data_IF_207606289108
#
_entry.id   IF_207606289108
#
_cell.length_a   1.000
_cell.length_b   1.000
_cell.length_c   1.000
_cell.angle_alpha   90.00
_cell.angle_beta   90.00
_cell.angle_gamma   90.00
#
_symmetry.space_group_name_H-M   'P 1'
#
loop_
_entity.id
_entity.type
_entity.pdbx_description
1 polymer ?
#
# COMPACT_ATOMS: atom_id res chain seq x y z
N UNK A 1 32.46 18.37 4.33
CA UNK A 1 31.29 17.94 4.82
C UNK A 1 30.94 16.63 4.90
N UNK A 2 30.69 15.58 6.42
CA UNK A 2 30.42 14.22 6.11
C UNK A 2 28.96 13.90 7.06
N UNK A 3 28.86 13.65 6.81
CA UNK A 3 26.85 12.44 7.23
C UNK A 3 27.63 11.44 8.49
N UNK A 4 26.94 11.59 9.66
CA UNK A 4 27.37 10.55 10.53
C UNK A 4 25.49 9.94 10.57
N UNK A 5 24.86 8.77 10.49
CA UNK A 5 23.85 8.00 10.83
C UNK A 5 24.02 7.23 11.70
N UNK A 6 23.15 7.16 12.69
CA UNK A 6 23.25 6.50 13.87
C UNK A 6 21.68 5.32 13.69
N UNK A 7 21.88 4.14 13.49
CA UNK A 7 21.09 2.83 13.41
C UNK A 7 20.78 1.87 14.41
N UNK A 8 19.89 2.04 14.96
CA UNK A 8 19.48 0.86 16.29
C UNK A 8 19.60 -0.71 15.28
N UNK A 9 20.01 -2.06 16.05
CA UNK A 9 20.47 -3.38 15.58
C UNK A 9 19.95 -3.87 16.86
N UNK A 10 19.73 -4.91 16.76
CA UNK A 10 19.53 -5.98 17.69
C UNK A 10 20.76 -6.79 18.18
N UNK A 11 22.08 -7.08 17.81
CA UNK A 11 23.29 -6.94 18.03
C UNK A 11 23.80 -5.84 17.59
N UNK A 12 24.52 -5.41 18.54
CA UNK A 12 25.72 -4.31 18.29
C UNK A 12 27.15 -4.16 18.20
N UNK A 13 27.77 -5.41 18.14
CA UNK A 13 29.18 -6.26 18.24
C UNK A 13 28.73 -6.62 16.69
N UNK A 14 27.69 -7.61 16.30
CA UNK A 14 28.04 -8.32 15.35
C UNK A 14 26.70 -8.08 14.57
N UNK A 15 26.39 -6.40 13.72
CA UNK A 15 25.13 -6.35 13.07
C UNK A 15 25.03 -6.87 12.09
N UNK A 16 23.69 -7.71 12.12
CA UNK A 16 23.43 -8.25 10.51
C UNK A 16 22.99 -7.18 9.06
N UNK A 17 22.91 -7.40 8.19
CA UNK A 17 22.63 -7.09 6.99
C UNK A 17 21.04 -6.97 7.21
N UNK A 18 20.52 -7.69 8.07
CA UNK A 18 18.78 -7.68 8.54
C UNK A 18 18.49 -6.96 9.06
N UNK A 19 19.83 -6.42 10.07
CA UNK A 19 19.30 -5.28 11.37
C UNK A 19 19.18 -4.12 10.43
N UNK A 20 20.04 -3.74 9.39
CA UNK A 20 19.60 -2.70 9.26
C UNK A 20 18.95 -2.34 8.50
N UNK A 21 18.44 -3.82 7.51
CA UNK A 21 16.82 -3.55 6.90
C UNK A 21 15.63 -3.55 7.41
N UNK A 22 15.90 -4.16 8.42
CA UNK A 22 14.49 -4.50 9.46
C UNK A 22 14.35 -3.44 10.46
N UNK A 23 15.34 -2.40 10.69
CA UNK A 23 14.87 -1.36 10.98
C UNK A 23 14.06 -0.23 10.78
N UNK A 24 13.05 0.31 11.41
CA UNK A 24 12.02 0.79 11.07
C UNK A 24 12.07 1.92 9.91
N UNK A 25 12.80 2.79 9.82
CA UNK A 25 13.81 3.37 8.93
C UNK A 25 14.55 2.22 8.52
N UNK A 26 15.22 1.83 7.18
CA UNK A 26 16.38 0.81 6.50
C UNK A 26 17.21 2.53 6.54
N UNK A 27 18.44 1.87 6.88
CA UNK A 27 20.01 2.65 6.71
C UNK A 27 19.84 3.73 5.51
N UNK A 28 19.85 2.68 4.37
CA UNK A 28 20.00 2.83 2.85
C UNK A 28 19.11 4.21 2.65
N UNK A 29 17.48 4.26 3.52
CA UNK A 29 16.32 4.93 3.37
C UNK A 29 17.06 6.38 3.60
N UNK A 30 17.65 6.32 5.17
CA UNK A 30 17.85 7.12 5.44
C UNK A 30 19.35 8.49 5.00
N UNK A 31 20.21 7.37 4.38
CA UNK A 31 21.29 8.09 3.92
C UNK A 31 20.95 8.09 1.87
N UNK A 32 20.40 8.12 1.16
CA UNK A 32 19.13 8.31 0.01
C UNK A 32 18.63 9.60 0.25
N UNK A 33 18.20 10.22 1.65
CA UNK A 33 17.44 10.88 2.34
C UNK A 33 18.09 11.89 2.79
N UNK A 34 19.27 11.94 3.42
CA UNK A 34 20.65 12.46 3.73
C UNK A 34 21.47 13.39 2.37
N UNK A 35 21.32 12.73 1.54
CA UNK A 35 22.21 13.05 0.16
C UNK A 35 20.57 14.35 -0.51
N UNK A 36 19.43 13.38 -0.55
CA UNK A 36 18.50 14.83 -1.11
C UNK A 36 18.23 16.16 -0.05
N UNK A 37 17.94 15.90 1.46
CA UNK A 37 17.20 16.90 1.98
C UNK A 37 18.42 17.54 2.23
N UNK A 38 19.95 17.24 2.98
CA UNK A 38 20.94 17.77 3.19
C UNK A 38 21.79 18.40 1.94
N UNK A 39 21.07 18.27 0.41
CA UNK A 39 21.64 18.42 -0.48
C UNK A 39 22.80 18.04 -0.59
N UNK A 40 23.72 17.02 -0.29
CA UNK A 40 24.85 16.32 -0.17
C UNK A 40 25.66 16.13 -1.46
N UNK A 41 26.50 16.50 -1.93
CA UNK A 41 27.35 15.95 -3.34
C UNK A 41 26.98 14.51 -3.14
N UNK A 42 27.76 13.82 -4.18
CA UNK A 42 27.84 12.30 -4.14
C UNK A 42 29.18 12.20 -3.61
N UNK A 43 30.27 12.93 -3.37
CA UNK A 43 31.43 12.65 -2.33
C UNK A 43 31.28 12.63 -1.09
N UNK A 44 29.70 13.30 -0.57
CA UNK A 44 30.17 13.47 1.02
C UNK A 44 30.38 12.18 1.39
N UNK A 45 31.32 12.06 2.28
CA UNK A 45 31.12 10.72 3.41
C UNK A 45 30.10 10.53 4.05
N UNK A 46 29.69 9.40 3.88
CA UNK A 46 28.36 8.86 5.03
C UNK A 46 28.81 7.95 5.97
N UNK A 47 28.98 7.71 7.34
CA UNK A 47 29.07 6.97 8.15
C UNK A 47 28.45 6.55 8.58
N UNK A 48 28.04 5.04 9.28
CA UNK A 48 26.94 4.50 10.25
C UNK A 48 27.42 3.95 10.86
N UNK A 49 27.01 4.30 12.32
CA UNK A 49 27.43 3.57 13.81
C UNK A 49 26.03 2.95 13.94
N UNK A 50 26.30 1.96 14.87
CA UNK A 50 25.32 1.08 15.39
C UNK A 50 25.25 1.56 16.34
N UNK A 51 23.89 1.01 17.06
CA UNK A 51 23.50 1.02 18.42
C UNK A 51 22.33 0.25 19.23
N UNK A 52 22.66 -0.83 19.94
CA UNK A 52 21.29 -1.48 20.98
C UNK A 52 20.32 -0.91 21.27
N UNK A 53 19.60 -1.67 20.34
CA UNK A 53 17.80 -0.64 20.04
C UNK A 53 17.18 -1.05 21.55
N UNK A 54 17.61 -1.28 22.78
CA UNK A 54 17.30 -1.62 24.01
C UNK A 54 18.01 -0.79 25.02
N UNK A 55 18.91 -0.33 24.82
CA UNK A 55 19.83 0.02 26.26
C UNK A 55 20.03 1.94 25.99
N UNK A 56 20.00 2.42 27.07
CA UNK A 56 20.21 3.71 27.50
C UNK A 56 21.94 4.09 27.13
N UNK A 57 22.17 3.51 27.88
CA UNK A 57 23.73 4.00 28.33
C UNK A 57 25.02 3.42 26.72
N UNK A 58 24.97 2.65 25.79
CA UNK A 58 25.40 2.19 24.50
C UNK A 58 24.75 3.92 23.66
N UNK A 59 23.72 4.11 23.80
CA UNK A 59 23.33 5.21 22.92
C UNK A 59 23.76 6.80 23.38
N UNK A 60 23.97 6.74 24.57
CA UNK A 60 24.52 8.28 25.26
C UNK A 60 26.08 8.05 24.84
N UNK A 61 26.88 6.77 24.77
CA UNK A 61 28.50 7.09 23.92
C UNK A 61 28.45 6.87 22.41
N UNK A 62 27.59 6.24 21.87
CA UNK A 62 27.16 5.97 20.75
C UNK A 62 27.33 7.19 19.81
N UNK A 63 26.75 8.58 20.73
CA UNK A 63 26.29 9.73 20.15
C UNK A 63 27.62 10.62 20.58
N UNK A 64 28.16 9.99 21.79
CA UNK A 64 29.33 10.65 22.14
C UNK A 64 30.44 10.79 21.08
N UNK A 65 30.76 9.73 20.44
CA UNK A 65 31.54 8.82 19.85
C UNK A 65 31.53 9.63 18.01
N UNK A 66 29.78 9.81 17.65
CA UNK A 66 29.64 10.38 16.38
C UNK A 66 29.41 12.13 16.65
N UNK A 67 29.83 12.31 18.25
CA UNK A 67 30.02 13.81 18.13
C UNK A 67 31.54 14.30 17.98
N UNK A 68 32.52 13.24 18.28
CA UNK A 68 33.86 13.34 18.71
C UNK A 68 34.16 13.32 16.86
N UNK A 69 33.42 11.85 16.74
CA UNK A 69 33.76 12.19 14.73
C UNK A 69 33.53 13.08 14.08
N UNK A 70 32.18 13.35 14.43
CA UNK A 70 31.68 14.76 13.44
C UNK A 70 32.45 15.79 13.34
N UNK A 71 32.98 16.43 14.93
CA UNK A 71 34.00 17.32 15.02
C UNK A 71 35.03 17.11 14.01
N UNK A 72 35.72 16.29 14.12
CA UNK A 72 36.85 15.79 13.26
C UNK A 72 36.99 15.95 12.25
N UNK A 73 35.54 15.82 11.49
CA UNK A 73 35.30 15.34 10.25
C UNK A 73 34.21 16.93 9.18
N UNK A 74 33.92 18.06 10.53
CA UNK A 74 33.32 19.06 10.43
C UNK A 74 32.04 18.68 9.57
N UNK A 75 31.45 17.68 10.76
CA UNK A 75 29.83 16.67 9.76
C UNK A 75 28.95 17.17 10.70
N UNK A 76 27.51 16.81 10.45
CA UNK A 76 26.48 17.07 10.87
C UNK A 76 26.38 15.18 11.23
N UNK A 77 25.42 15.77 12.06
CA UNK A 77 25.22 14.30 12.71
C UNK A 77 23.33 14.59 12.76
N UNK A 78 23.16 13.07 11.89
CA UNK A 78 21.75 12.98 11.42
C UNK A 78 20.98 11.42 12.18
N UNK A 79 20.14 12.11 13.29
CA UNK A 79 19.52 11.06 14.14
C UNK A 79 18.10 10.63 13.80
N UNK A 80 17.86 9.72 13.72
CA UNK A 80 16.52 8.96 13.20
C UNK A 80 15.69 8.23 14.16
N UNK A 81 14.76 9.88 14.66
CA UNK A 81 14.26 9.73 15.70
C UNK A 81 12.70 8.93 16.04
N UNK A 82 12.17 8.38 14.60
CA UNK A 82 11.16 7.62 14.66
C UNK A 82 10.97 6.44 14.65
N UNK A 83 13.11 5.54 14.53
CA UNK A 83 12.76 4.18 14.65
C UNK A 83 13.79 3.40 16.18
N UNK A 84 13.42 2.15 16.35
CA UNK A 84 13.99 1.56 17.85
C UNK A 84 13.12 2.48 18.96
N UNK A 85 13.24 1.46 20.74
CA UNK A 85 12.48 1.67 21.03
C UNK A 85 13.03 3.10 21.68
N UNK A 86 12.05 3.66 22.96
CA UNK A 86 12.20 4.68 23.24
C UNK A 86 13.63 5.25 24.33
N UNK A 87 13.86 3.55 24.64
CA UNK A 87 15.42 4.36 25.74
C UNK A 87 16.62 4.43 24.85
N UNK A 88 16.49 4.40 23.42
CA UNK A 88 17.58 4.92 22.57
C UNK A 88 17.16 5.86 21.99
N UNK A 89 16.14 6.73 21.62
CA UNK A 89 15.62 7.94 21.11
C UNK A 89 16.15 8.65 22.25
N UNK A 90 15.90 8.55 23.55
CA UNK A 90 16.01 8.94 25.03
C UNK A 90 17.69 8.89 24.94
N UNK A 91 18.31 8.01 24.96
CA UNK A 91 19.64 7.75 25.14
C UNK A 91 20.81 8.81 24.19
N UNK A 92 20.23 8.64 23.25
CA UNK A 92 20.77 9.51 22.23
C UNK A 92 20.21 11.43 22.46
N UNK A 93 19.26 11.83 22.67
CA UNK A 93 19.19 12.94 23.31
C UNK A 93 19.58 13.32 24.55
N UNK A 94 20.09 12.53 25.45
CA UNK A 94 20.41 12.99 26.81
C UNK A 94 22.31 12.75 26.34
N UNK A 95 22.61 11.86 25.52
CA UNK A 95 24.20 11.90 24.86
C UNK A 95 24.00 13.78 24.43
N UNK A 96 23.36 14.12 23.85
CA UNK A 96 23.59 15.00 23.32
C UNK A 96 23.34 16.79 23.62
N UNK A 97 24.47 17.59 23.88
CA UNK A 97 24.82 18.59 24.62
C UNK A 97 24.59 20.39 23.28
N UNK A 98 23.44 20.33 23.38
CA UNK A 98 23.36 21.54 22.14
C UNK A 98 23.68 22.71 22.70
N UNK A 99 24.09 22.75 24.34
CA UNK A 99 24.30 24.15 25.00
C UNK A 99 26.08 23.96 24.83
N UNK A 100 26.73 22.82 24.18
CA UNK A 100 28.25 22.85 24.31
C UNK A 100 28.40 23.56 23.11
N UNK A 101 29.52 24.68 23.09
CA UNK A 101 29.74 25.83 21.91
C UNK A 101 30.60 24.82 20.62
N UNK A 102 31.00 23.86 21.12
CA UNK A 102 31.47 22.33 20.58
C UNK A 102 30.91 21.51 19.90
N UNK A 103 29.42 21.28 20.13
CA UNK A 103 28.77 20.48 19.80
C UNK A 103 28.52 20.33 18.38
N UNK A 104 28.89 19.42 17.42
CA UNK A 104 28.43 19.68 16.21
C UNK A 104 26.78 19.51 15.91
N UNK A 105 26.15 20.57 14.82
CA UNK A 105 24.76 20.31 14.79
C UNK A 105 24.28 18.30 14.65
N UNK A 106 23.07 18.63 15.35
CA UNK A 106 22.34 17.21 15.46
C UNK A 106 21.08 17.90 14.57
N UNK A 107 20.96 17.14 13.31
CA UNK A 107 19.13 16.97 13.03
C UNK A 107 18.65 15.78 13.06
N UNK A 108 16.97 15.63 13.61
CA UNK A 108 17.03 14.24 13.59
C UNK A 108 15.82 14.76 12.80
N UNK A 109 15.56 13.15 12.33
CA UNK A 109 13.98 12.78 11.44
C UNK A 109 13.55 12.05 12.24
N UNK A 110 11.59 12.62 12.16
CA UNK A 110 10.62 12.09 13.01
C UNK A 110 9.32 12.08 11.73
N UNK A 111 8.94 11.08 11.82
CA UNK A 111 7.80 10.80 10.87
C UNK A 111 6.17 10.92 11.96
N UNK A 112 5.80 11.38 11.59
CA UNK A 112 4.25 11.71 12.66
C UNK A 112 3.41 10.27 12.22
N UNK A 113 2.34 9.89 13.09
CA UNK A 113 1.86 8.96 12.89
C UNK A 113 0.74 9.27 12.24
N UNK A 114 0.31 10.26 12.02
CA UNK A 114 -0.98 11.20 11.59
C UNK A 114 -1.15 12.75 11.57
N UNK A 115 -0.69 13.29 11.05
CA UNK A 115 -0.31 13.11 9.68
C UNK A 115 0.30 12.27 9.56
N UNK A 116 0.55 11.32 7.98
CA UNK A 116 2.26 10.67 8.32
C UNK A 116 2.84 11.74 6.97
N UNK A 117 3.71 12.70 8.59
CA UNK A 117 4.48 13.51 7.66
C UNK A 117 5.59 13.29 8.79
N UNK A 118 7.27 13.16 7.66
CA UNK A 118 8.40 13.38 7.79
C UNK A 118 8.77 14.48 7.92
N UNK A 119 9.38 15.00 9.26
CA UNK A 119 9.95 16.56 9.63
C UNK A 119 11.38 16.25 10.25
N UNK A 120 11.81 17.32 9.69
CA UNK A 120 13.08 17.87 10.52
C UNK A 120 12.85 17.93 12.03
N UNK A 121 13.49 18.10 12.77
CA UNK A 121 13.93 18.49 14.05
C UNK A 121 15.34 18.59 14.23
N UNK A 122 15.40 20.14 14.58
CA UNK A 122 16.52 20.62 14.76
C UNK A 122 16.12 21.04 16.51
N UNK A 123 17.27 21.02 17.37
CA UNK A 123 17.43 21.37 18.69
C UNK A 123 18.59 22.62 18.64
N UNK A 124 18.04 23.72 18.77
CA UNK A 124 18.73 25.24 18.81
C UNK A 124 19.64 24.95 20.36
N UNK A 125 20.52 25.56 19.87
CA UNK A 125 21.80 25.87 21.37
C UNK A 125 21.20 26.50 22.69
N UNK A 126 20.09 27.43 22.09
CA UNK A 126 19.00 27.43 23.01
C UNK A 126 18.20 26.64 23.65
N UNK A 127 18.21 25.58 23.31
CA UNK A 127 17.16 24.64 23.85
C UNK A 127 15.31 24.27 23.19
N UNK A 128 15.70 25.87 22.13
CA UNK A 128 14.23 25.52 21.56
C UNK A 128 14.23 24.35 20.63
N UNK A 129 13.18 23.80 20.16
CA UNK A 129 12.85 22.57 19.04
C UNK A 129 11.85 23.49 17.78
N UNK A 130 12.87 23.24 16.62
CA UNK A 130 12.35 23.85 15.63
C UNK A 130 12.17 22.71 14.73
N UNK A 131 10.67 22.34 14.20
CA UNK A 131 10.39 21.62 13.13
C UNK A 131 10.27 22.23 11.57
N UNK A 132 10.44 21.27 11.06
CA UNK A 132 10.56 21.95 9.39
C UNK A 132 9.78 20.48 8.89
N UNK A 133 8.74 20.56 8.11
CA UNK A 133 7.92 19.62 7.25
C UNK A 133 8.99 19.38 6.22
N UNK A 134 9.17 18.13 5.82
CA UNK A 134 10.22 17.50 4.56
C UNK A 134 9.43 17.75 3.25
N UNK A 135 9.77 18.22 2.15
CA UNK A 135 9.64 18.65 1.17
C UNK A 135 9.44 17.46 0.78
N UNK A 136 8.45 17.00 -0.27
CA UNK A 136 7.61 15.94 -0.99
C UNK A 136 7.83 15.19 -2.04
N UNK A 137 8.98 15.90 -2.22
CA UNK A 137 9.67 15.92 -4.02
C UNK A 137 10.10 14.04 -3.59
N UNK A 138 10.06 13.60 -5.43
CA UNK A 138 10.19 12.51 -5.69
C UNK A 138 9.92 11.46 -4.60
N UNK A 139 8.38 11.13 -4.31
CA UNK A 139 8.06 10.34 -3.48
C UNK A 139 8.12 8.59 -4.05
N UNK A 140 8.28 7.77 -2.72
CA UNK A 140 8.79 6.19 -3.13
C UNK A 140 7.63 5.72 -3.93
N UNK A 141 8.18 4.60 -5.32
CA UNK A 141 6.85 3.88 -6.26
C UNK A 141 6.91 3.27 -4.71
N UNK A 142 5.35 2.72 -5.70
CA UNK A 142 5.17 1.23 -4.47
C UNK A 142 5.81 -0.01 -4.59
N UNK A 143 6.60 -0.25 -5.47
CA UNK A 143 7.83 -1.50 -5.86
C UNK A 143 8.87 -0.38 -4.73
N UNK A 144 9.29 0.07 -4.72
CA UNK A 144 10.32 0.86 -3.65
C UNK A 144 9.81 0.54 -2.44
N UNK A 145 8.60 1.34 -1.99
CA UNK A 145 8.26 0.77 -0.41
C UNK A 145 8.03 -0.59 0.04
N UNK A 146 7.54 -1.14 -1.12
CA UNK A 146 7.78 -2.78 -0.81
C UNK A 146 9.04 -3.60 -0.65
N UNK A 147 10.15 -3.40 -1.16
CA UNK A 147 11.31 -4.05 -1.49
C UNK A 147 12.17 -3.52 -0.32
N UNK A 148 11.82 -2.61 0.73
CA UNK A 148 11.55 -1.93 2.60
C UNK A 148 11.90 -3.57 2.96
N UNK A 149 10.38 -4.34 2.39
CA UNK A 149 9.44 -5.28 3.56
C UNK A 149 10.33 -6.66 2.91
N UNK A 150 11.03 -6.71 1.96
CA UNK A 150 11.70 -7.34 1.66
C UNK A 150 10.69 -8.28 0.47
N UNK A 151 9.82 -7.52 -0.03
CA UNK A 151 8.71 -7.88 -0.83
C UNK A 151 9.03 -7.00 -1.87
N UNK A 152 8.36 -8.17 -3.29
CA UNK A 152 8.63 -7.41 -4.60
C UNK A 152 7.49 -7.77 -5.43
N UNK A 153 7.27 -7.12 -6.41
CA UNK A 153 6.04 -7.04 -7.45
C UNK A 153 6.43 -8.51 -8.35
N UNK A 154 5.60 -9.41 -8.63
CA UNK A 154 6.06 -10.45 -9.63
C UNK A 154 5.98 -10.33 -10.79
N UNK A 155 4.56 -9.21 -11.14
CA UNK A 155 4.48 -9.14 -12.19
C UNK A 155 3.77 -7.48 -12.85
N UNK A 156 5.03 -7.16 -12.83
CA UNK A 156 4.39 -5.19 -13.00
C UNK A 156 3.90 -5.24 -14.89
N UNK A 157 4.25 -5.76 -15.31
CA UNK A 157 3.85 -5.80 -16.96
C UNK A 157 2.63 -6.21 -16.60
N UNK A 158 2.17 -7.42 -16.54
CA UNK A 158 0.84 -7.53 -16.12
C UNK A 158 0.14 -6.56 -15.87
N UNK A 159 0.13 -5.85 -14.52
CA UNK A 159 -0.59 -4.97 -13.85
C UNK A 159 -0.67 -4.16 -14.94
N UNK A 160 0.29 -3.51 -15.46
CA UNK A 160 -0.02 -2.09 -16.32
C UNK A 160 -0.69 -2.41 -17.56
N UNK A 161 -0.94 -3.84 -17.85
CA UNK A 161 -1.56 -3.92 -19.46
C UNK A 161 -3.25 -4.02 -18.30
N UNK A 162 -3.11 -4.57 -17.26
CA UNK A 162 -4.39 -4.99 -16.58
C UNK A 162 -5.34 -2.80 -16.47
N UNK A 163 -4.08 -2.17 -15.91
CA UNK A 163 -4.66 -0.84 -15.27
C UNK A 163 -4.96 0.19 -16.58
N UNK A 164 -4.66 -0.54 -18.05
CA UNK A 164 -4.74 0.36 -19.04
C UNK A 164 -5.80 -0.27 -19.63
N UNK A 165 -6.04 -1.77 -19.64
CA UNK A 165 -7.36 -2.14 -19.80
C UNK A 165 -8.77 -1.86 -19.02
N UNK A 166 -8.23 -1.58 -17.65
CA UNK A 166 -9.40 -0.51 -16.62
C UNK A 166 -9.38 0.74 -17.47
N UNK A 167 -8.64 1.53 -17.10
CA UNK A 167 -9.22 2.78 -17.89
C UNK A 167 -9.71 2.72 -19.23
N UNK A 168 -9.51 1.97 -20.30
CA UNK A 168 -10.47 1.64 -21.64
C UNK A 168 -11.98 1.40 -21.12
N UNK A 169 -11.99 0.52 -19.85
CA UNK A 169 -13.02 -0.42 -19.84
C UNK A 169 -13.88 0.40 -18.51
N UNK A 170 -14.09 1.94 -18.14
CA UNK A 170 -14.41 3.07 -17.50
C UNK A 170 -15.83 2.69 -17.81
N UNK A 171 -16.77 2.69 -18.83
CA UNK A 171 -17.75 3.54 -18.97
C UNK A 171 -18.62 2.10 -19.41
N UNK A 172 -17.67 1.24 -19.49
CA UNK A 172 -18.34 -0.49 -19.00
C UNK A 172 -18.72 -0.89 -17.41
N UNK A 173 -17.85 -0.42 -16.55
CA UNK A 173 -17.85 -0.64 -15.20
C UNK A 173 -18.99 0.53 -14.66
N UNK A 174 -18.95 1.37 -15.06
CA UNK A 174 -19.80 2.43 -14.39
C UNK A 174 -21.45 1.90 -14.98
N UNK A 175 -21.65 1.80 -16.13
CA UNK A 175 -22.89 0.95 -16.97
C UNK A 175 -23.48 0.04 -16.05
N UNK A 176 -22.54 -1.49 -15.51
CA UNK A 176 -22.68 -2.50 -14.71
C UNK A 176 -23.05 -2.02 -13.58
N UNK A 177 -22.41 -0.94 -12.92
CA UNK A 177 -22.79 -0.46 -11.53
C UNK A 177 -24.18 -0.15 -11.13
N UNK A 178 -24.58 0.90 -12.34
CA UNK A 178 -26.05 1.38 -12.52
C UNK A 178 -26.80 0.28 -12.69
N UNK A 179 -26.53 -0.65 -13.44
CA UNK A 179 -27.29 -2.28 -13.63
C UNK A 179 -27.55 -2.50 -12.09
N UNK A 180 -26.60 -2.96 -11.50
CA UNK A 180 -26.40 -3.91 -10.35
C UNK A 180 -27.14 -2.96 -9.17
N UNK A 181 -27.61 -1.48 -9.33
CA UNK A 181 -28.13 -1.13 -8.47
C UNK A 181 -29.30 -1.09 -8.54
N UNK A 182 -30.19 -1.46 -9.79
CA UNK A 182 -31.71 -1.28 -10.14
C UNK A 182 -32.11 -2.59 -9.42
N UNK A 183 -33.56 -2.34 -9.58
CA UNK A 183 -34.30 -3.50 -8.69
C UNK A 183 -33.95 -4.60 -9.68
N UNK A 184 -34.01 -6.16 -8.81
CA UNK A 184 -33.42 -7.37 -9.49
C UNK A 184 -32.49 -7.38 -10.13
N UNK A 185 -31.14 -5.94 -10.33
CA UNK A 185 -30.00 -5.91 -10.69
C UNK A 185 -28.89 -6.67 -10.02
N UNK A 186 -28.78 -7.14 -8.95
CA UNK A 186 -28.15 -7.62 -8.09
C UNK A 186 -28.23 -9.32 -8.81
N UNK A 187 -29.09 -9.87 -8.47
CA UNK A 187 -29.38 -11.04 -9.09
C UNK A 187 -28.78 -11.75 -10.85
N UNK A 188 -29.31 -10.54 -11.39
CA UNK A 188 -28.99 -10.39 -12.66
C UNK A 188 -27.37 -10.08 -12.93
N UNK A 189 -26.46 -9.98 -12.17
CA UNK A 189 -24.91 -9.88 -12.10
C UNK A 189 -24.49 -11.18 -11.88
N UNK A 190 -25.28 -12.11 -10.88
CA UNK A 190 -25.08 -13.39 -10.52
C UNK A 190 -25.45 -14.27 -11.80
N UNK A 191 -26.73 -13.97 -12.26
CA UNK A 191 -26.65 -14.47 -13.25
C UNK A 191 -25.41 -14.73 -14.54
N UNK A 192 -25.25 -13.60 -14.93
CA UNK A 192 -24.04 -12.69 -15.59
C UNK A 192 -23.14 -13.60 -15.00
N UNK A 193 -21.94 -13.68 -13.80
CA UNK A 193 -21.39 -14.12 -13.37
C UNK A 193 -21.47 -15.89 -13.70
N UNK A 194 -22.89 -16.39 -13.59
CA UNK A 194 -22.61 -17.97 -13.80
C UNK A 194 -22.46 -18.23 -14.98
N UNK A 195 -23.47 -17.52 -15.95
CA UNK A 195 -23.50 -17.87 -17.03
C UNK A 195 -21.70 -17.98 -18.46
N UNK A 196 -21.02 -16.67 -17.48
CA UNK A 196 -19.36 -16.73 -18.12
C UNK A 196 -18.12 -17.82 -17.42
N UNK A 197 -18.63 -18.03 -16.34
CA UNK A 197 -18.06 -19.16 -15.91
C UNK A 197 -18.38 -20.23 -16.15
N UNK A 198 -19.75 -20.69 -16.53
CA UNK A 198 -20.17 -21.97 -17.03
C UNK A 198 -19.67 -22.30 -18.42
N UNK A 199 -19.81 -21.48 -19.24
CA UNK A 199 -19.23 -21.19 -20.55
C UNK A 199 -17.65 -21.65 -20.56
N UNK A 200 -17.27 -20.44 -19.66
CA UNK A 200 -15.30 -20.63 -20.04
C UNK A 200 -15.34 -22.24 -19.52
N UNK A 201 -15.55 -22.82 -18.63
CA UNK A 201 -15.54 -23.80 -18.22
C UNK A 201 -15.88 -25.34 -19.48
N UNK A 202 -16.69 -24.89 -19.90
CA UNK A 202 -17.21 -25.93 -21.06
C UNK A 202 -16.02 -25.37 -22.43
N UNK A 203 -15.11 -24.32 -22.30
CA UNK A 203 -14.53 -24.06 -23.62
C UNK A 203 -12.66 -24.32 -23.38
N UNK A 204 -12.73 -24.63 -21.95
CA UNK A 204 -11.05 -24.70 -21.36
C UNK A 204 -10.75 -26.22 -21.27
N UNK A 205 -10.52 -26.69 -22.70
CA UNK A 205 -9.68 -27.93 -22.62
C UNK A 205 -8.12 -27.44 -22.82
N UNK A 206 -7.58 -28.18 -21.49
CA UNK A 206 -6.07 -27.76 -21.22
C UNK A 206 -5.26 -26.63 -20.35
N UNK A 207 -6.01 -25.92 -19.90
CA UNK A 207 -5.93 -25.13 -18.95
C UNK A 207 -5.29 -23.58 -19.19
N UNK A 208 -5.92 -23.50 -20.38
CA UNK A 208 -5.85 -22.23 -20.84
C UNK A 208 -7.19 -21.07 -21.17
N UNK A 209 -7.02 -20.10 -21.43
CA UNK A 209 -8.24 -19.28 -21.82
C UNK A 209 -8.68 -19.55 -23.28
N UNK A 210 -9.63 -19.87 -23.97
CA UNK A 210 -9.99 -19.85 -24.98
C UNK A 210 -11.27 -19.09 -25.51
N UNK A 211 -11.50 -18.35 -26.41
CA UNK A 211 -12.74 -17.42 -26.77
C UNK A 211 -13.74 -18.46 -27.13
N UNK A 212 -14.79 -17.77 -26.37
CA UNK A 212 -16.11 -18.40 -26.23
C UNK A 212 -17.38 -17.37 -26.23
N UNK A 213 -18.61 -17.81 -26.86
CA UNK A 213 -19.43 -17.12 -27.15
C UNK A 213 -20.66 -17.61 -26.24
N UNK A 214 -21.89 -16.50 -25.90
CA UNK A 214 -22.11 -16.75 -24.87
C UNK A 214 -23.80 -16.04 -25.01
N UNK A 215 -25.00 -16.00 -24.33
CA UNK A 215 -26.07 -15.13 -24.21
C UNK A 215 -26.30 -14.68 -22.95
N UNK A 216 -25.79 -13.20 -22.95
CA UNK A 216 -25.42 -12.58 -21.42
C UNK A 216 -27.52 -12.38 -20.88
N UNK A 217 -27.93 -12.07 -19.55
CA UNK A 217 -28.78 -11.30 -19.46
C UNK A 217 -28.76 -9.60 -20.10
N UNK A 218 -29.94 -9.20 -20.98
CA UNK A 218 -29.85 -8.60 -22.22
C UNK A 218 -29.39 -7.21 -21.59
N UNK A 219 -29.67 -6.94 -20.19
CA UNK A 219 -29.35 -5.90 -19.62
C UNK A 219 -28.67 -5.52 -19.69
N UNK A 220 -27.50 -5.85 -19.53
CA UNK A 220 -26.08 -5.75 -19.94
C UNK A 220 -25.38 -5.89 -20.84
N UNK A 221 -25.79 -6.16 -22.21
CA UNK A 221 -25.37 -5.84 -23.72
C UNK A 221 -24.78 -4.85 -23.97
N UNK A 222 -25.82 -3.80 -23.46
CA UNK A 222 -24.53 -2.26 -23.49
C UNK A 222 -23.15 -1.94 -22.90
N UNK A 223 -22.95 -2.34 -21.58
CA UNK A 223 -22.23 -2.16 -20.97
C UNK A 223 -20.71 -3.90 -21.35
N UNK A 224 -21.47 -5.06 -21.56
CA UNK A 224 -20.32 -5.53 -22.41
C UNK A 224 -19.92 -5.17 -23.64
N UNK A 225 -20.64 -4.37 -24.38
CA UNK A 225 -20.05 -3.85 -26.03
C UNK A 225 -18.93 -2.61 -25.59
N UNK A 226 -18.66 -1.98 -24.87
CA UNK A 226 -18.12 -1.30 -24.26
C UNK A 226 -16.39 -2.21 -23.95
N UNK A 227 -16.62 -3.34 -23.84
CA UNK A 227 -15.59 -3.80 -22.50
C UNK A 227 -14.76 -4.64 -23.85
N UNK A 228 -12.92 -3.96 -24.19
CA UNK A 228 -12.57 -4.58 -24.92
C UNK A 228 -11.97 -5.82 -24.72
N UNK A 229 -12.22 -6.54 -25.98
CA UNK A 229 -11.62 -7.83 -26.36
C UNK A 229 -12.86 -8.82 -26.04
N UNK A 230 -14.30 -8.00 -26.31
CA UNK A 230 -15.67 -8.46 -26.47
C UNK A 230 -16.26 -8.39 -28.16
N UNK A 231 -17.23 -8.67 -28.51
CA UNK A 231 -17.82 -8.54 -29.51
C UNK A 231 -19.17 -9.08 -29.55
N UNK A 232 -20.10 -8.00 -30.00
CA UNK A 232 -21.65 -8.43 -29.82
C UNK A 232 -21.98 -9.39 -31.03
N UNK A 233 -22.63 -10.14 -31.45
CA UNK A 233 -22.97 -11.12 -32.70
C UNK A 233 -24.50 -11.09 -32.97
N UNK A 234 -25.08 -11.16 -34.15
CA UNK A 234 -26.66 -11.31 -34.44
C UNK A 234 -26.93 -12.25 -32.93
N UNK A 235 -28.25 -12.15 -33.00
CA UNK A 235 -29.30 -13.19 -31.79
C UNK A 235 -28.61 -12.40 -30.39
N UNK A 236 -28.44 -11.82 -30.06
CA UNK A 236 -28.14 -11.38 -28.64
C UNK A 236 -26.72 -11.96 -28.47
N UNK A 237 -25.90 -12.53 -29.06
CA UNK A 237 -24.36 -13.21 -28.61
C UNK A 237 -23.65 -12.30 -28.31
N UNK A 238 -23.16 -12.60 -27.41
CA UNK A 238 -21.34 -12.06 -27.09
C UNK A 238 -20.35 -12.96 -27.21
N UNK A 239 -19.52 -12.32 -28.17
CA UNK A 239 -18.07 -13.39 -28.00
C UNK A 239 -17.34 -12.44 -27.07
N UNK A 240 -16.36 -13.58 -26.18
CA UNK A 240 -15.59 -12.66 -25.13
C UNK A 240 -14.27 -13.52 -25.48
N UNK A 241 -13.34 -12.41 -26.09
CA UNK A 241 -12.09 -12.65 -27.05
C UNK A 241 -10.99 -12.95 -26.06
N UNK A 242 -10.51 -12.40 -24.81
CA UNK A 242 -9.99 -12.19 -24.36
C UNK A 242 -9.93 -12.29 -22.35
N UNK A 243 -9.11 -13.29 -21.74
CA UNK A 243 -9.22 -13.24 -20.31
C UNK A 243 -9.43 -11.95 -19.43
N UNK A 244 -8.91 -11.02 -19.87
CA UNK A 244 -9.19 -9.66 -19.41
C UNK A 244 -10.61 -9.42 -19.03
N UNK A 245 -11.06 -9.50 -20.57
CA UNK A 245 -12.80 -9.09 -20.73
C UNK A 245 -13.55 -9.98 -20.15
N UNK A 246 -13.24 -11.52 -20.04
CA UNK A 246 -13.45 -12.36 -19.07
C UNK A 246 -13.86 -12.23 -17.66
N UNK A 247 -12.56 -11.56 -17.02
CA UNK A 247 -12.21 -11.27 -15.62
C UNK A 247 -13.12 -10.34 -14.75
N UNK A 248 -12.89 -9.32 -16.26
CA UNK A 248 -13.86 -7.95 -16.05
C UNK A 248 -14.98 -8.07 -15.63
N UNK A 249 -15.45 -8.57 -16.48
CA UNK A 249 -16.95 -8.95 -16.64
C UNK A 249 -17.73 -10.44 -15.37
N UNK A 250 -16.79 -10.96 -14.95
CA UNK A 250 -17.27 -11.88 -13.49
C UNK A 250 -16.69 -10.62 -12.57
N UNK A 251 -16.35 -10.13 -12.32
CA UNK A 251 -16.14 -9.21 -11.30
C UNK A 251 -15.21 -7.83 -10.95
N UNK A 252 -14.12 -8.17 -12.12
CA UNK A 252 -13.19 -7.22 -11.78
C UNK A 252 -13.37 -5.81 -12.51
N UNK A 253 -14.90 -5.56 -12.53
CA UNK A 253 -15.57 -3.89 -13.07
C UNK A 253 -15.50 -3.57 -11.71
N UNK A 254 -15.71 -4.35 -10.50
CA UNK A 254 -15.89 -3.12 -9.53
C UNK A 254 -14.38 -3.13 -8.90
N UNK A 255 -13.21 -3.55 -9.23
CA UNK A 255 -11.42 -3.28 -9.21
C UNK A 255 -11.77 -1.94 -9.90
N UNK A 256 -11.77 -1.90 -10.94
CA UNK A 256 -12.05 -0.55 -12.14
C UNK A 256 -12.93 0.66 -11.38
N UNK A 257 -14.08 0.44 -10.93
CA UNK A 257 -14.92 1.35 -10.13
C UNK A 257 -14.16 2.30 -8.83
N UNK A 258 -13.22 1.74 -8.36
CA UNK A 258 -12.46 1.84 -7.36
C UNK A 258 -11.30 2.47 -7.65
N UNK A 259 -10.50 1.71 -8.28
CA UNK A 259 -9.44 2.18 -9.21
C UNK A 259 -10.10 3.87 -9.99
N UNK A 260 -10.88 4.35 -10.31
CA UNK A 260 -11.04 5.10 -11.10
C UNK A 260 -11.44 6.36 -9.71
N UNK A 261 -12.69 5.67 -8.93
CA UNK A 261 -12.59 6.78 -7.89
C UNK A 261 -11.36 7.57 -6.80
N UNK A 262 -10.54 6.13 -6.42
CA UNK A 262 -9.49 6.36 -6.15
C UNK A 262 -8.77 7.61 -6.88
N UNK A 263 -8.53 7.62 -8.18
CA UNK A 263 -7.80 8.54 -9.06
C UNK A 263 -8.34 10.26 -9.42
N UNK A 264 -10.02 9.77 -9.10
CA UNK A 264 -11.03 10.70 -8.90
C UNK A 264 -10.00 12.41 -7.78
N UNK A 265 -10.17 11.35 -6.60
CA UNK A 265 -9.88 11.58 -5.33
C UNK A 265 -9.08 12.45 -5.26
N UNK A 266 -7.60 11.71 -5.54
CA UNK A 266 -6.18 12.19 -5.85
C UNK A 266 -6.05 13.31 -7.15
N UNK A 267 -6.98 13.65 -7.74
CA UNK A 267 -6.81 14.54 -8.67
C UNK A 267 -5.64 14.83 -9.64
N UNK A 268 -4.96 13.61 -10.04
CA UNK A 268 -3.77 13.55 -10.56
C UNK A 268 -2.08 13.75 -9.82
N UNK A 269 -2.63 14.14 -8.74
CA UNK A 269 -1.33 14.51 -7.46
C UNK A 269 -0.32 13.48 -7.59
N UNK A 270 1.28 14.27 -8.53
CA UNK A 270 2.23 13.04 -9.53
C UNK A 270 2.91 12.28 -7.92
N UNK A 271 2.60 12.94 -6.49
CA UNK A 271 3.17 11.84 -5.58
C UNK A 271 2.09 10.98 -4.86
N UNK A 272 0.92 10.41 -5.88
CA UNK A 272 0.12 9.52 -5.49
C UNK A 272 0.17 8.36 -6.43
N UNK A 273 0.64 7.00 -5.91
CA UNK A 273 1.08 6.10 -6.55
C UNK A 273 -0.18 5.12 -6.22
N UNK A 274 -1.07 4.97 -7.52
CA UNK A 274 -1.99 3.89 -7.24
C UNK A 274 -1.77 2.80 -8.34
N UNK A 275 -1.73 1.69 -7.57
CA UNK A 275 -1.78 0.19 -8.27
C UNK A 275 -2.77 -0.79 -8.29
N UNK A 276 -3.80 -1.18 -9.82
CA UNK A 276 -4.47 -2.11 -9.73
C UNK A 276 -3.95 -3.54 -10.51
N UNK A 277 -4.62 -4.76 -9.42
CA UNK A 277 -3.88 -6.01 -9.64
C UNK A 277 -2.43 -6.06 -9.04
N UNK A 278 -2.20 -5.53 -8.01
CA UNK A 278 -0.92 -5.77 -7.46
C UNK A 278 -0.68 -7.12 -7.42
N UNK A 279 0.43 -8.11 -8.02
CA UNK A 279 0.88 -9.11 -7.02
C UNK A 279 2.28 -9.13 -6.41
N UNK A 280 2.32 -9.37 -5.56
CA UNK A 280 3.50 -9.68 -4.52
C UNK A 280 4.07 -10.71 -4.15
N UNK A 281 5.52 -10.89 -4.36
CA UNK A 281 6.41 -12.18 -4.22
C UNK A 281 6.36 -11.94 -2.47
N UNK A 282 5.91 -12.74 -1.50
CA UNK A 282 6.55 -12.51 -0.09
C UNK A 282 7.65 -13.62 0.32
N UNK A 283 8.47 -12.97 1.03
CA UNK A 283 9.64 -13.53 1.43
C UNK A 283 9.59 -14.96 2.17
N UNK A 284 10.34 -15.73 1.15
CA UNK A 284 10.95 -17.15 0.87
C UNK A 284 10.58 -18.19 2.55
N UNK A 285 9.81 -18.51 3.08
CA UNK A 285 9.83 -19.10 4.28
C UNK A 285 11.20 -20.19 4.18
N UNK A 286 11.61 -20.64 5.53
CA UNK A 286 13.18 -21.90 4.94
C UNK A 286 12.28 -23.33 4.28
N UNK A 287 11.19 -23.22 4.91
CA UNK A 287 10.33 -24.35 4.48
C UNK A 287 9.46 -24.57 3.27
N UNK A 288 9.69 -23.28 2.15
CA UNK A 288 8.77 -23.51 0.61
C UNK A 288 9.87 -23.55 0.05
N UNK A 289 9.56 -24.21 -1.28
CA UNK A 289 10.44 -24.35 -2.38
C UNK A 289 10.34 -22.90 -3.20
N UNK A 290 8.67 -22.20 -3.27
CA UNK A 290 8.85 -21.08 -3.69
C UNK A 290 8.32 -20.30 -2.82
N UNK A 291 8.45 -18.99 -3.42
CA UNK A 291 7.81 -17.53 -2.59
C UNK A 291 6.12 -17.32 -2.79
N UNK A 292 5.46 -17.76 -1.29
CA UNK A 292 4.00 -17.18 -1.45
C UNK A 292 3.55 -15.90 -2.30
N UNK A 293 2.38 -16.24 -3.37
CA UNK A 293 2.23 -15.24 -3.96
C UNK A 293 0.66 -14.67 -3.44
N UNK A 294 0.74 -13.19 -3.04
CA UNK A 294 -0.44 -12.53 -2.65
C UNK A 294 -1.09 -11.23 -3.81
N UNK A 295 -2.35 -11.39 -4.33
CA UNK A 295 -2.84 -10.53 -5.07
C UNK A 295 -3.33 -9.37 -4.13
N UNK A 296 -3.47 -8.12 -4.45
CA UNK A 296 -4.30 -7.09 -4.11
C UNK A 296 -5.03 -6.49 -5.54
N UNK A 297 -6.12 -6.49 -4.97
CA UNK A 297 -7.01 -5.77 -6.25
C UNK A 297 -6.81 -3.96 -6.26
N UNK A 298 -5.86 -3.57 -5.39
CA UNK A 298 -5.65 -2.17 -5.41
C UNK A 298 -5.10 -1.85 -4.21
N UNK A 299 -3.65 -1.44 -4.50
CA UNK A 299 -2.77 -0.42 -3.13
C UNK A 299 -2.68 1.09 -3.51
N UNK A 300 -2.52 1.68 -2.95
CA UNK A 300 -2.42 3.25 -2.37
C UNK A 300 -1.29 3.21 -2.03
N UNK A 301 -0.25 4.06 -2.51
CA UNK A 301 0.86 5.18 -2.07
C UNK A 301 0.84 6.50 -2.30
N UNK A 302 0.37 6.69 -0.75
CA UNK A 302 0.14 8.75 -0.82
C UNK A 302 0.51 8.71 0.61
N UNK A 303 1.41 10.26 0.30
CA UNK A 303 1.99 10.43 2.19
C UNK A 303 2.56 9.59 2.34
N UNK A 304 3.59 8.51 1.46
CA UNK A 304 4.69 7.63 2.34
C UNK A 304 3.60 6.57 3.18
N UNK A 305 2.17 6.45 3.07
CA UNK A 305 1.35 5.36 3.83
C UNK A 305 1.19 4.35 2.62
N UNK A 306 1.20 3.38 2.84
CA UNK A 306 0.70 2.21 1.92
C UNK A 306 -0.87 1.81 2.55
N UNK A 307 -1.80 2.13 1.27
CA UNK A 307 -3.32 1.48 1.41
C UNK A 307 -3.29 0.42 0.94
N UNK A 308 -3.59 -0.54 1.59
CA UNK A 308 -4.73 -1.82 0.89
C UNK A 308 -6.00 -1.78 0.33
N UNK A 309 -6.54 -2.15 -0.40
CA UNK A 309 -7.89 -2.11 -1.07
C UNK A 309 -8.47 -3.67 -1.47
N UNK A 310 -9.66 -4.13 -1.11
CA UNK A 310 -10.23 -5.57 -1.86
C UNK A 310 -11.26 -5.18 -2.05
N UNK A 311 -11.55 -5.63 -3.57
CA UNK A 311 -12.86 -5.87 -3.95
C UNK A 311 -13.65 -6.94 -3.58
N UNK A 312 -14.67 -7.32 -3.89
CA UNK A 312 -15.69 -8.41 -3.61
C UNK A 312 -16.90 -8.26 -4.44
N UNK A 313 -16.91 -8.23 -5.70
CA UNK A 313 -18.37 -8.41 -6.52
C UNK A 313 -18.85 -9.38 -6.16
N UNK A 314 -19.16 -10.04 -4.77
CA UNK A 314 -20.16 -11.24 -4.43
C UNK A 314 -21.22 -10.82 -4.16
N UNK A 315 -22.64 -11.80 -4.05
CA UNK A 315 -23.98 -11.43 -3.19
C UNK A 315 -24.13 -12.68 -2.50
N UNK A 316 -24.95 -12.63 -1.53
CA UNK A 316 -25.83 -13.80 -0.73
C UNK A 316 -24.88 -14.79 -0.44
N UNK A 317 -25.30 -16.24 -0.08
CA UNK A 317 -24.29 -17.08 0.46
C UNK A 317 -22.93 -17.74 -0.06
N UNK A 318 -22.93 -17.39 -1.39
CA UNK A 318 -21.47 -17.71 -1.77
C UNK A 318 -20.33 -16.79 -1.16
N UNK A 319 -20.67 -15.77 -0.87
CA UNK A 319 -19.70 -15.14 -0.18
C UNK A 319 -19.09 -15.16 1.00
N UNK A 320 -20.21 -15.84 2.16
CA UNK A 320 -19.66 -15.56 3.44
C UNK A 320 -18.02 -15.99 4.09
N UNK A 321 -17.40 -17.67 3.42
CA UNK A 321 -16.38 -17.77 3.60
C UNK A 321 -15.03 -16.75 3.35
N UNK A 322 -15.73 -16.06 1.81
CA UNK A 322 -14.40 -15.28 1.13
C UNK A 322 -14.53 -14.03 1.65
N UNK A 323 -14.77 -13.33 2.60
CA UNK A 323 -15.13 -12.30 3.38
C UNK A 323 -14.63 -12.14 4.42
N UNK A 324 -14.53 -13.29 5.52
CA UNK A 324 -13.61 -13.12 6.13
C UNK A 324 -12.33 -13.28 6.17
N UNK A 325 -12.04 -14.13 4.89
CA UNK A 325 -10.84 -14.82 4.75
C UNK A 325 -10.00 -13.00 3.96
N UNK A 326 -10.98 -12.73 3.08
CA UNK A 326 -10.30 -10.88 2.88
C UNK A 326 -10.31 -10.38 3.87
N UNK A 327 -10.79 -10.27 4.98
CA UNK A 327 -10.55 -9.38 5.97
C UNK A 327 -9.01 -9.83 6.93
N UNK A 328 -9.30 -10.98 6.91
CA UNK A 328 -7.97 -11.51 7.62
C UNK A 328 -6.40 -11.07 6.51
N UNK A 329 -6.78 -11.36 5.85
CA UNK A 329 -5.47 -10.69 4.61
C UNK A 329 -5.17 -9.72 4.55
N UNK A 330 -6.18 -8.81 4.41
CA UNK A 330 -6.12 -7.56 4.53
C UNK A 330 -5.31 -6.72 5.92
N UNK A 331 -6.26 -7.12 7.06
CA UNK A 331 -5.55 -7.39 8.25
C UNK A 331 -4.04 -7.68 8.57
N UNK A 332 -4.03 -8.67 7.98
CA UNK A 332 -2.36 -9.28 8.09
C UNK A 332 -1.15 -8.42 7.22
N UNK A 333 -1.86 -8.15 5.81
CA UNK A 333 -0.86 -7.33 5.27
C UNK A 333 -0.37 -6.13 5.51
N UNK A 334 -1.99 -5.19 5.87
CA UNK A 334 -1.63 -4.08 6.76
C UNK A 334 -0.47 -3.87 7.39
N UNK A 335 -0.85 -4.61 8.86
CA UNK A 335 0.13 -4.90 9.83
C UNK A 335 1.42 -5.03 9.31
N UNK A 336 1.77 -6.22 8.17
CA UNK A 336 3.09 -6.24 7.69
C UNK A 336 3.87 -5.52 6.59
N UNK A 337 3.00 -4.56 5.95
CA UNK A 337 3.79 -3.67 5.16
C UNK A 337 3.17 -2.17 5.28
N UNK A 338 1.80 -2.03 5.42
CA UNK A 338 1.59 -0.50 5.59
C UNK A 338 1.64 0.23 6.94
N UNK A 339 2.54 -0.49 7.86
CA UNK A 339 2.69 -0.02 8.77
C UNK A 339 2.00 0.36 9.95
N UNK A 340 1.73 1.51 11.32
CA UNK A 340 0.49 1.69 11.94
C UNK A 340 -0.26 2.59 11.47
N UNK A 341 0.13 3.56 10.27
CA UNK A 341 -0.97 4.39 9.62
C UNK A 341 -1.71 4.21 8.31
N UNK A 342 -1.29 3.32 7.82
CA UNK A 342 -1.68 2.55 6.62
C UNK A 342 -3.17 1.98 7.01
N UNK A 343 -3.79 1.95 5.73
CA UNK A 343 -5.15 1.29 5.91
C UNK A 343 -5.88 0.28 5.17
N UNK A 344 -6.73 -0.71 5.41
CA UNK A 344 -7.29 -1.39 4.52
C UNK A 344 -8.30 -1.23 4.77
N UNK A 345 -9.26 -1.72 3.02
CA UNK A 345 -10.30 -1.18 2.77
C UNK A 345 -11.04 -2.99 2.06
N UNK A 346 -11.99 -3.04 2.69
CA UNK A 346 -13.04 -3.92 1.81
C UNK A 346 -14.42 -3.36 1.70
N UNK A 347 -14.33 -3.33 0.15
CA UNK A 347 -15.45 -2.81 -0.73
C UNK A 347 -16.07 -4.11 -1.03
N UNK A 348 -17.28 -3.85 -1.08
CA UNK A 348 -18.41 -4.91 -0.87
C UNK A 348 -19.95 -4.34 -1.41
N UNK A 349 -20.10 -3.67 -2.69
CA UNK A 349 -21.22 -3.26 -2.78
C UNK A 349 -22.58 -3.87 -2.75
N UNK A 350 -22.44 -5.16 -3.44
CA UNK A 350 -23.51 -5.83 -3.25
C UNK A 350 -24.05 -6.37 -2.33
N UNK A 351 -23.50 -6.37 -1.13
CA UNK A 351 -23.64 -6.79 0.11
C UNK A 351 -24.55 -5.82 0.91
N UNK A 352 -25.72 -6.00 1.18
CA UNK A 352 -25.75 -4.77 1.85
C UNK A 352 -26.41 -5.13 3.78
N UNK A 353 -25.91 -3.86 4.18
CA UNK A 353 -25.64 -3.73 6.02
C UNK A 353 -26.53 -5.68 6.72
N UNK A 354 -27.89 -5.41 6.54
CA UNK A 354 -28.76 -6.59 7.14
C UNK A 354 -27.63 -7.58 6.74
N UNK A 355 -27.63 -8.48 5.55
CA UNK A 355 -26.58 -9.35 4.99
C UNK A 355 -25.12 -9.64 6.29
N UNK A 356 -24.40 -8.57 5.81
CA UNK A 356 -23.16 -8.59 6.85
C UNK A 356 -23.38 -8.38 8.32
N UNK A 357 -24.56 -7.74 9.10
CA UNK A 357 -24.81 -7.87 10.69
C UNK A 357 -24.92 -9.49 10.70
N UNK A 358 -25.88 -10.48 9.62
CA UNK A 358 -25.92 -11.93 10.16
C UNK A 358 -24.61 -12.59 10.24
N UNK A 359 -23.41 -11.79 9.58
CA UNK A 359 -22.40 -12.69 9.51
C UNK A 359 -20.87 -12.03 10.69
N UNK A 360 -21.48 -11.46 11.08
CA UNK A 360 -20.33 -10.53 11.97
C UNK A 360 -19.28 -9.77 11.28
N UNK A 361 -19.45 -9.47 10.47
CA UNK A 361 -18.50 -9.22 9.06
C UNK A 361 -18.00 -8.15 9.92
N UNK A 362 -18.83 -7.10 10.35
CA UNK A 362 -18.43 -5.87 10.81
C UNK A 362 -17.63 -5.34 11.97
N UNK A 363 -17.89 -6.45 12.74
CA UNK A 363 -17.36 -6.51 13.98
C UNK A 363 -15.70 -6.81 13.28
N UNK A 364 -15.80 -8.12 12.80
CA UNK A 364 -14.54 -9.00 12.68
C UNK A 364 -13.59 -7.59 12.51
N UNK A 365 -14.24 -6.71 11.04
CA UNK A 365 -13.57 -5.96 10.69
C UNK A 365 -12.97 -4.75 11.44
N UNK A 366 -13.76 -4.10 12.14
CA UNK A 366 -13.45 -3.64 13.07
C UNK A 366 -12.62 -3.75 14.04
N UNK A 367 -12.18 -5.19 14.72
CA UNK A 367 -11.89 -5.57 15.88
C UNK A 367 -10.27 -5.70 14.85
N UNK A 368 -9.88 -6.38 13.71
CA UNK A 368 -9.26 -6.44 13.15
C UNK A 368 -8.38 -4.71 12.37
N UNK A 369 -9.06 -3.58 12.36
CA UNK A 369 -9.13 -2.54 11.85
C UNK A 369 -9.16 -2.39 10.08
N UNK A 370 -9.87 -3.40 9.74
CA UNK A 370 -10.19 -3.15 8.57
C UNK A 370 -11.39 -2.25 7.98
N UNK A 371 -11.64 -1.21 7.05
CA UNK A 371 -12.35 -0.82 6.70
C UNK A 371 -13.65 -1.27 6.19
N UNK A 372 -14.78 -2.08 6.25
CA UNK A 372 -15.68 -2.73 5.53
C UNK A 372 -16.73 -1.56 4.95
N UNK A 373 -16.96 -1.87 3.85
CA UNK A 373 -17.68 -0.64 3.22
C UNK A 373 -18.52 -1.60 1.81
N UNK A 374 -20.41 -1.36 2.33
CA UNK A 374 -21.20 -2.27 1.48
C UNK A 374 -22.47 -1.20 1.53
N UNK A 375 -23.24 -1.83 0.54
CA UNK A 375 -24.12 -1.37 -0.53
C UNK A 375 -24.00 -0.81 -1.15
N UNK A 376 -24.78 0.09 -2.24
CA UNK A 376 -24.91 0.27 -3.63
C UNK A 376 -23.66 1.76 -3.17
N UNK A 377 -23.47 2.56 -2.43
CA UNK A 377 -23.03 3.52 -2.06
C UNK A 377 -21.39 3.15 -1.28
N UNK A 378 -21.13 2.06 -1.71
CA UNK A 378 -19.79 1.53 -1.28
C UNK A 378 -18.32 2.50 -1.37
N UNK A 379 -18.86 2.27 -2.94
CA UNK A 379 -17.69 3.27 -3.63
C UNK A 379 -17.31 4.59 -3.43
N UNK A 380 -18.89 5.44 -3.65
CA UNK A 380 -18.82 6.85 -3.09
C UNK A 380 -18.43 7.12 -1.63
N UNK A 381 -18.74 6.02 -0.86
CA UNK A 381 -18.39 6.34 0.56
C UNK A 381 -16.76 6.04 0.73
N UNK A 382 -16.38 5.31 -0.16
CA UNK A 382 -14.56 5.19 -0.05
C UNK A 382 -13.77 6.26 -0.70
N UNK A 383 -14.27 7.04 -1.83
CA UNK A 383 -13.74 8.55 -2.30
C UNK A 383 -13.57 9.47 -0.99
N UNK A 384 -15.42 9.46 -0.46
CA UNK A 384 -14.94 10.41 0.83
C UNK A 384 -14.49 10.32 1.94
N UNK A 385 -14.28 8.99 2.01
CA UNK A 385 -13.57 8.35 3.54
C UNK A 385 -11.83 8.23 3.27
N UNK A 386 -11.44 8.29 1.55
CA UNK A 386 -10.04 7.94 0.79
C UNK A 386 -9.96 9.42 1.50
N UNK A 387 -11.02 10.37 0.68
CA UNK A 387 -10.11 11.95 0.80
C UNK A 387 -9.56 12.50 1.91
N UNK A 388 -10.85 11.96 3.20
CA UNK A 388 -10.51 12.57 4.28
C UNK A 388 -9.29 12.01 5.10
N UNK A 389 -9.43 10.75 4.75
CA UNK A 389 -8.32 9.89 5.39
C UNK A 389 -6.48 10.68 4.96
N UNK A 390 -6.62 11.21 3.69
CA UNK A 390 -5.67 12.20 2.95
C UNK A 390 -5.89 13.36 3.23
N UNK A 391 -6.44 14.43 4.17
CA UNK A 391 -6.60 15.36 4.55
C UNK A 391 -6.65 16.15 3.36
N UNK A 392 -7.34 15.74 2.19
CA UNK A 392 -7.67 16.58 0.64
C UNK A 392 -9.05 17.63 0.47
#
# INVERSE_FOLDING_TARGET
>A
MGVVIMSAVSNEENPTPTDYKESIYPTERLKGFCAKVLRLDPDTRIKVIPGHSDSFRPWAQVLHTAAEMARELDAEIVFNATGGRKPATIGALLGYRPTDPLAPKMTMISVGLSPFQARVIEIGSDGQIHETLLPIEDRLRIGTYLRQYGVSETAPEKRLVFEDFLLKSRAAAEMLAASAAMAGGRKSIVQLYNVLNREQKAAEVYWKFRPYSTSPPKVFLPAIAQVPGTRLNPGDTVSIETELAHGFLTGKWLEGLIFYKAREVFGGKNDVKIAAGLELGMPKKPKQRKPAITEFDLAILAEDRLDFVEAKAISGKMGKGKLHGAIDKLAKYRDQLSGPSGMAWLITPLLQTGELKDLDAFKHAENVGVKLLCGDAAVQKFGEELAESHRI
#
